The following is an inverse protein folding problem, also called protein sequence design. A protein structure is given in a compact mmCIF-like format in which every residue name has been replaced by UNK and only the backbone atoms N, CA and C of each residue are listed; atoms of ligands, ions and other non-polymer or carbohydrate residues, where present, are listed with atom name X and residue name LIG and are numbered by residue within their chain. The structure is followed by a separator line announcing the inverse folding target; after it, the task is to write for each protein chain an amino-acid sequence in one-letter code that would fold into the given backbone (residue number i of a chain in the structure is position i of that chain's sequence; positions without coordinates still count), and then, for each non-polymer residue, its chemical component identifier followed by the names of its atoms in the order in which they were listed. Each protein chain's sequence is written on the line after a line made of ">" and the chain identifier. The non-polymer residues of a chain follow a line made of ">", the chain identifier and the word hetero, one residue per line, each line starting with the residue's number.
data_IF_801100932554
#
_entry.id   IF_801100932554
#
_cell.length_a   1.000
_cell.length_b   1.000
_cell.length_c   1.000
_cell.angle_alpha   90.00
_cell.angle_beta   90.00
_cell.angle_gamma   90.00
#
_symmetry.space_group_name_H-M   'P 1'
#
loop_
_entity.id
_entity.type
_entity.pdbx_description
1 polymer ?
#
# COMPACT_ATOMS: atom_id res chain seq x y z
N UNK A 1 -23.44 -18.33 4.94
CA UNK A 1 -23.05 -16.61 4.88
C UNK A 1 -24.26 -15.34 5.57
N UNK A 2 -23.53 -15.01 6.41
CA UNK A 2 -23.92 -14.49 8.12
C UNK A 2 -24.52 -13.56 7.98
N UNK A 3 -25.22 -13.04 8.88
CA UNK A 3 -25.67 -12.32 9.63
C UNK A 3 -24.94 -11.02 9.48
N UNK A 4 -23.55 -10.81 9.34
CA UNK A 4 -22.35 -9.90 8.86
C UNK A 4 -22.65 -9.30 7.63
N UNK A 5 -22.85 -10.06 6.54
CA UNK A 5 -23.00 -9.42 5.25
C UNK A 5 -24.44 -8.80 5.21
N UNK A 6 -25.73 -8.87 6.05
CA UNK A 6 -27.10 -7.82 6.06
C UNK A 6 -26.60 -6.73 6.71
N UNK A 7 -25.93 -6.83 7.81
CA UNK A 7 -25.04 -5.44 8.02
C UNK A 7 -24.43 -4.60 7.60
N UNK A 8 -23.42 -5.33 7.04
CA UNK A 8 -22.37 -4.28 6.18
C UNK A 8 -23.54 -3.78 5.31
N UNK A 9 -24.34 -4.46 4.27
CA UNK A 9 -25.27 -4.01 3.53
C UNK A 9 -26.14 -3.04 4.03
N UNK A 10 -26.94 -3.04 4.98
CA UNK A 10 -27.54 -1.92 5.55
C UNK A 10 -26.99 -0.65 5.73
N UNK A 11 -25.08 -0.88 6.06
CA UNK A 11 -24.63 0.74 6.50
C UNK A 11 -24.23 1.22 5.44
N UNK A 12 -24.14 0.03 3.94
CA UNK A 12 -23.94 0.54 2.79
C UNK A 12 -25.14 1.60 2.26
N UNK A 13 -26.65 1.07 2.50
CA UNK A 13 -27.69 1.51 1.64
C UNK A 13 -27.87 2.76 2.97
N UNK A 14 -27.08 3.79 3.71
CA UNK A 14 -27.67 5.01 4.45
C UNK A 14 -28.59 4.45 5.43
N UNK A 15 -28.25 3.92 6.39
CA UNK A 15 -29.37 3.52 7.79
C UNK A 15 -28.84 4.09 9.09
N UNK A 16 -30.10 4.18 9.88
CA UNK A 16 -29.85 4.71 11.14
C UNK A 16 -29.54 2.93 11.61
N UNK A 17 -28.21 3.33 12.42
CA UNK A 17 -27.53 1.97 13.41
C UNK A 17 -27.25 2.50 14.56
N UNK A 18 -27.87 1.79 15.38
CA UNK A 18 -27.51 1.59 17.11
C UNK A 18 -26.52 1.21 17.40
N UNK A 19 -25.47 1.47 17.57
CA UNK A 19 -23.83 1.33 17.97
C UNK A 19 -23.57 1.66 19.42
N UNK A 20 -22.73 0.58 20.34
CA UNK A 20 -23.06 0.78 21.81
C UNK A 20 -21.53 1.97 21.83
N UNK A 21 -21.48 2.82 22.82
CA UNK A 21 -20.86 3.58 23.24
C UNK A 21 -20.36 3.33 24.64
N UNK A 22 -18.96 3.05 24.34
CA UNK A 22 -17.80 3.23 25.58
C UNK A 22 -17.86 2.21 26.09
N UNK A 23 -18.43 0.75 25.52
CA UNK A 23 -18.41 -0.83 25.73
C UNK A 23 -16.50 -1.13 25.56
N UNK A 24 -16.09 -0.90 26.64
CA UNK A 24 -14.88 -2.02 27.13
C UNK A 24 -14.86 -3.70 26.67
N UNK A 25 -16.44 -3.79 27.64
CA UNK A 25 -16.68 -5.32 27.39
C UNK A 25 -17.91 -6.09 27.14
N UNK A 26 -18.18 -7.19 26.36
CA UNK A 26 -19.43 -7.68 25.52
C UNK A 26 -20.31 -7.35 26.20
N UNK A 27 -20.30 -7.69 28.00
CA UNK A 27 -21.29 -8.15 29.02
C UNK A 27 -22.36 -7.00 29.53
N UNK A 28 -21.50 -5.39 29.42
CA UNK A 28 -22.22 -4.33 29.79
C UNK A 28 -23.32 -4.28 28.98
N UNK A 29 -24.18 -3.52 29.89
CA UNK A 29 -25.48 -2.67 29.11
C UNK A 29 -25.00 -1.32 28.88
N UNK A 30 -24.80 -1.60 27.53
CA UNK A 30 -23.95 -0.09 27.55
C UNK A 30 -25.29 0.96 26.61
N UNK A 31 -24.78 2.67 26.95
CA UNK A 31 -26.13 2.87 26.40
C UNK A 31 -25.94 2.92 24.56
N UNK A 32 -26.75 2.52 24.01
CA UNK A 32 -26.86 2.84 22.71
C UNK A 32 -27.47 3.67 21.68
N UNK A 33 -26.35 4.33 21.07
CA UNK A 33 -26.17 5.42 20.21
C UNK A 33 -26.67 5.07 18.98
N UNK A 34 -27.95 6.33 17.99
CA UNK A 34 -28.18 5.66 16.89
C UNK A 34 -27.18 6.94 16.03
N UNK A 35 -26.63 5.89 14.83
CA UNK A 35 -26.16 7.04 13.94
C UNK A 35 -26.67 6.63 12.50
N UNK A 36 -26.78 7.57 12.18
CA UNK A 36 -27.16 8.03 10.49
C UNK A 36 -26.05 7.38 9.66
N UNK A 37 -26.38 6.72 8.81
CA UNK A 37 -24.97 6.32 7.75
C UNK A 37 -24.93 6.84 6.30
N UNK A 38 -26.15 7.65 6.27
CA UNK A 38 -26.29 8.54 4.63
C UNK A 38 -25.52 9.27 4.00
N UNK A 39 -24.70 10.03 5.30
CA UNK A 39 -23.34 11.21 4.67
C UNK A 39 -22.50 10.56 5.41
N UNK A 40 -22.58 9.49 5.17
CA UNK A 40 -20.74 9.12 5.47
C UNK A 40 -20.25 8.36 3.46
N UNK A 41 -19.13 9.07 3.80
CA UNK A 41 -18.08 8.08 2.35
C UNK A 41 -17.80 6.68 2.72
N UNK A 42 -17.91 6.11 1.89
CA UNK A 42 -17.84 4.14 2.20
C UNK A 42 -16.53 4.10 1.15
N UNK A 43 -15.68 4.08 1.13
CA UNK A 43 -14.54 3.42 0.58
C UNK A 43 -13.80 2.06 0.50
N UNK A 44 -14.00 1.17 0.02
CA UNK A 44 -13.85 0.08 -0.59
C UNK A 44 -12.65 -0.13 -1.02
N UNK A 45 -11.76 -1.15 -0.77
CA UNK A 45 -10.43 -1.48 -1.73
C UNK A 45 -10.17 -2.75 -1.60
N UNK A 46 -9.71 -3.55 -2.68
CA UNK A 46 -8.85 -4.92 -2.78
C UNK A 46 -7.88 -5.35 -3.83
N UNK A 47 -7.65 -5.80 -3.63
CA UNK A 47 -6.35 -6.69 -4.53
C UNK A 47 -7.30 -7.14 -5.97
N UNK A 48 -8.14 -8.01 -5.65
CA UNK A 48 -9.37 -8.48 -6.97
C UNK A 48 -8.07 -9.77 -7.81
N UNK A 49 -7.40 -10.54 -7.14
CA UNK A 49 -6.56 -11.75 -8.14
C UNK A 49 -7.15 -11.90 -9.12
N UNK A 50 -6.59 -12.53 -10.08
CA UNK A 50 -7.06 -12.80 -11.23
C UNK A 50 -8.16 -11.82 -12.48
N UNK A 51 -8.65 -10.36 -11.60
CA UNK A 51 -9.70 -9.68 -12.39
C UNK A 51 -9.26 -9.34 -14.06
N UNK A 52 -8.05 -9.10 -14.02
CA UNK A 52 -7.15 -8.71 -15.48
C UNK A 52 -7.66 -9.81 -16.51
N UNK A 53 -7.65 -11.34 -16.14
CA UNK A 53 -8.15 -12.50 -16.62
C UNK A 53 -9.20 -12.71 -17.29
N UNK A 54 -10.29 -11.81 -16.75
CA UNK A 54 -11.88 -12.08 -17.06
C UNK A 54 -11.50 -10.27 -17.82
N UNK A 55 -10.85 -9.26 -17.81
CA UNK A 55 -11.03 -7.94 -18.39
C UNK A 55 -10.46 -8.54 -19.97
N UNK A 56 -9.08 -9.60 -19.87
CA UNK A 56 -8.78 -9.96 -21.21
C UNK A 56 -9.64 -10.97 -22.30
N UNK A 57 -10.16 -12.01 -21.65
CA UNK A 57 -11.18 -12.17 -22.10
C UNK A 57 -12.26 -11.81 -22.75
N UNK A 58 -13.36 -10.51 -21.85
CA UNK A 58 -13.76 -9.51 -22.26
C UNK A 58 -13.35 -8.89 -23.76
N UNK A 59 -12.04 -8.73 -23.42
CA UNK A 59 -11.36 -7.31 -25.00
C UNK A 59 -11.61 -8.72 -25.95
N UNK A 60 -10.71 -9.54 -25.59
CA UNK A 60 -10.60 -10.62 -26.56
C UNK A 60 -12.00 -11.31 -27.56
N UNK A 61 -13.33 -11.12 -26.40
CA UNK A 61 -14.44 -11.48 -27.61
C UNK A 61 -15.11 -10.50 -28.50
N UNK A 62 -14.43 -9.37 -27.66
CA UNK A 62 -15.06 -8.00 -28.86
C UNK A 62 -14.34 -7.86 -29.81
N UNK A 63 -12.97 -8.31 -30.15
CA UNK A 63 -12.04 -8.25 -31.28
C UNK A 63 -12.26 -9.67 -32.15
N UNK A 64 -12.75 -10.79 -31.40
CA UNK A 64 -12.85 -11.73 -32.58
C UNK A 64 -14.18 -11.60 -33.73
N UNK A 65 -14.84 -10.44 -33.82
CA UNK A 65 -15.84 -10.33 -34.64
C UNK A 65 -15.62 -8.87 -35.61
N UNK A 66 -14.16 -8.51 -35.54
CA UNK A 66 -12.96 -8.05 -36.39
C UNK A 66 -11.76 -8.55 -36.96
N UNK A 67 -11.71 -8.47 -38.00
CA UNK A 67 -9.81 -9.18 -38.42
C UNK A 67 -8.92 -8.57 -37.73
N UNK A 68 -8.38 -9.40 -36.57
CA UNK A 68 -7.57 -9.53 -35.49
C UNK A 68 -6.16 -10.23 -34.80
N UNK A 69 -5.80 -10.88 -36.03
CA UNK A 69 -4.17 -11.54 -35.16
C UNK A 69 -3.27 -10.45 -34.36
N UNK A 70 -3.45 -9.17 -34.51
CA UNK A 70 -1.95 -8.74 -34.35
C UNK A 70 -2.14 -7.87 -32.90
N UNK A 71 -3.58 -8.26 -32.43
CA UNK A 71 -4.20 -7.32 -30.70
C UNK A 71 -4.15 -8.42 -29.77
N UNK A 72 -4.01 -9.56 -30.12
CA UNK A 72 -3.92 -10.38 -29.31
C UNK A 72 -1.85 -9.63 -28.33
N UNK A 73 -1.32 -9.47 -29.02
CA UNK A 73 -0.03 -9.21 -28.66
C UNK A 73 0.13 -7.73 -28.09
N UNK A 74 -0.67 -6.73 -28.08
CA UNK A 74 -1.01 -5.58 -27.61
C UNK A 74 -1.72 -5.23 -26.41
N UNK A 75 -2.67 -6.27 -25.87
CA UNK A 75 -3.64 -6.68 -24.77
C UNK A 75 -2.39 -7.42 -23.86
N UNK A 76 -1.12 -8.12 -24.20
CA UNK A 76 -0.29 -8.49 -23.11
C UNK A 76 0.88 -7.79 -23.11
N UNK A 77 1.36 -6.63 -23.52
CA UNK A 77 1.63 -5.95 -23.14
C UNK A 77 0.95 -3.95 -22.98
N UNK A 78 -0.15 -4.29 -22.77
CA UNK A 78 -0.40 -3.64 -21.55
C UNK A 78 -0.29 -3.23 -20.29
N UNK A 79 0.72 -2.47 -19.48
CA UNK A 79 0.75 -2.63 -18.53
C UNK A 79 -0.53 -1.95 -17.75
N UNK A 80 -1.92 -1.82 -17.98
CA UNK A 80 -2.50 -1.19 -17.08
C UNK A 80 -3.83 -1.83 -17.32
N UNK A 81 -4.06 -3.15 -17.86
CA UNK A 81 -5.70 -3.56 -18.38
C UNK A 81 -6.16 -3.74 -17.30
N UNK A 82 -5.87 -3.49 -15.93
CA UNK A 82 -7.18 -3.39 -14.86
C UNK A 82 -8.01 -1.87 -14.90
N UNK A 83 -6.97 -1.06 -15.35
CA UNK A 83 -8.01 0.46 -15.87
C UNK A 83 -9.41 0.20 -16.73
N UNK A 84 -9.35 -0.72 -17.39
CA UNK A 84 -10.61 -1.10 -18.33
C UNK A 84 -11.40 -1.80 -17.81
N UNK A 85 -11.47 -1.56 -16.82
CA UNK A 85 -12.42 -2.83 -15.29
C UNK A 85 -13.72 -2.10 -15.81
N UNK A 86 -14.68 -2.96 -16.27
CA UNK A 86 -16.38 -2.93 -16.01
C UNK A 86 -17.07 -3.18 -14.69
N UNK A 87 -18.29 -2.86 -14.84
CA UNK A 87 -19.22 -3.77 -13.79
C UNK A 87 -19.59 -4.88 -13.98
N UNK A 88 -19.55 -5.36 -15.59
CA UNK A 88 -19.76 -6.60 -16.11
C UNK A 88 -18.12 -7.91 -15.29
N UNK A 89 -17.24 -7.03 -15.58
CA UNK A 89 -16.18 -7.61 -15.38
C UNK A 89 -16.36 -8.18 -13.53
N UNK A 90 -16.63 -6.92 -12.67
CA UNK A 90 -17.02 -7.44 -11.56
C UNK A 90 -18.45 -8.17 -10.94
N UNK A 91 -18.94 -8.36 -11.94
CA UNK A 91 -19.87 -9.21 -11.85
C UNK A 91 -19.40 -10.81 -12.07
N UNK A 92 -18.83 -10.87 -13.30
CA UNK A 92 -18.10 -12.35 -13.87
C UNK A 92 -17.22 -12.84 -12.61
N UNK A 93 -16.01 -11.15 -11.75
CA UNK A 93 -15.68 -11.48 -10.85
C UNK A 93 -16.25 -12.41 -9.70
N UNK A 94 -17.56 -12.25 -9.16
CA UNK A 94 -18.24 -12.59 -8.39
C UNK A 94 -19.03 -11.72 -7.08
N UNK A 95 -18.94 -10.60 -7.92
CA UNK A 95 -20.09 -9.27 -7.05
C UNK A 95 -20.71 -9.48 -7.41
N UNK A 96 -21.98 -9.28 -6.26
CA UNK A 96 -23.38 -9.03 -6.48
C UNK A 96 -23.87 -8.10 -6.72
N UNK A 97 -24.81 -8.12 -7.48
CA UNK A 97 -25.75 -6.61 -8.74
C UNK A 97 -25.89 -5.34 -7.40
N UNK A 98 -26.54 -5.91 -6.28
CA UNK A 98 -26.96 -4.66 -5.69
C UNK A 98 -25.74 -4.36 -4.49
N UNK A 99 -24.47 -4.77 -4.48
CA UNK A 99 -23.33 -4.16 -4.28
C UNK A 99 -22.72 -3.18 -4.95
N UNK A 100 -22.50 -3.64 -6.17
CA UNK A 100 -22.16 -2.93 -7.46
C UNK A 100 -23.06 -1.51 -7.62
N UNK A 101 -24.36 -1.67 -7.21
CA UNK A 101 -25.25 -0.45 -7.08
C UNK A 101 -25.14 0.29 -6.27
N UNK A 102 -24.49 -0.37 -5.21
CA UNK A 102 -24.30 1.31 -3.89
C UNK A 102 -22.86 1.72 -3.80
N UNK A 103 -21.95 0.98 -4.69
CA UNK A 103 -20.81 1.36 -5.10
C UNK A 103 -20.19 1.71 -6.26
N UNK A 104 -21.05 3.24 -7.14
CA UNK A 104 -20.87 3.18 -8.64
C UNK A 104 -19.97 3.76 -8.71
N UNK A 105 -18.90 4.19 -8.32
CA UNK A 105 -18.17 4.77 -8.49
C UNK A 105 -16.51 3.23 -8.63
N UNK A 106 -16.01 3.24 -9.35
CA UNK A 106 -14.63 2.25 -9.55
C UNK A 106 -13.47 3.33 -10.19
N UNK A 107 -12.29 3.10 -8.99
CA UNK A 107 -11.18 3.63 -9.29
C UNK A 107 -10.21 2.34 -9.30
N UNK A 108 -9.27 2.58 -10.15
CA UNK A 108 -8.09 1.48 -10.76
C UNK A 108 -6.91 2.15 -9.98
N UNK A 109 -6.06 1.83 -9.20
CA UNK A 109 -4.84 2.13 -8.55
C UNK A 109 -3.55 1.19 -10.36
N UNK A 110 -2.71 2.36 -10.38
CA UNK A 110 -1.59 2.16 -11.40
C UNK A 110 -0.62 1.69 -10.58
N UNK A 111 -0.10 0.62 -10.67
CA UNK A 111 1.91 0.29 -10.88
C UNK A 111 2.52 1.13 -9.98
N UNK A 112 2.87 1.31 -8.64
CA UNK A 112 4.25 1.59 -8.06
C UNK A 112 5.12 1.87 -9.16
N UNK A 113 5.55 3.14 -9.30
CA UNK A 113 6.96 3.51 -10.19
C UNK A 113 8.20 3.08 -9.15
N UNK A 114 9.25 3.72 -9.92
CA UNK A 114 10.23 3.78 -8.47
C UNK A 114 10.61 4.98 -7.87
N UNK A 115 10.16 5.65 -8.67
CA UNK A 115 9.95 7.19 -8.63
C UNK A 115 9.00 7.63 -7.68
N UNK A 116 7.51 6.89 -7.40
CA UNK A 116 6.87 6.91 -6.77
C UNK A 116 7.17 5.92 -5.24
N UNK A 117 8.25 5.18 -5.03
CA UNK A 117 8.23 4.30 -4.16
C UNK A 117 9.30 5.46 -2.93
N UNK A 118 9.91 5.83 -4.15
CA UNK A 118 11.44 7.37 -3.18
C UNK A 118 10.30 8.19 -2.79
N UNK A 119 9.11 9.05 -3.55
CA UNK A 119 8.25 9.57 -2.71
C UNK A 119 7.76 9.03 -1.07
N UNK A 120 7.23 7.58 -1.59
CA UNK A 120 6.72 7.04 -0.44
C UNK A 120 7.58 6.64 0.77
N UNK A 121 9.08 7.29 0.26
CA UNK A 121 9.68 6.75 1.65
C UNK A 121 9.92 8.13 2.14
N UNK A 122 10.51 9.44 1.07
CA UNK A 122 10.30 10.58 1.75
C UNK A 122 9.35 11.61 2.41
N UNK A 123 7.97 11.31 1.85
CA UNK A 123 7.22 12.92 1.77
C UNK A 123 5.99 12.30 2.94
N UNK A 124 5.60 11.05 3.39
CA UNK A 124 4.58 11.22 4.42
C UNK A 124 5.16 11.69 5.34
N UNK A 125 4.29 12.30 6.40
CA UNK A 125 4.46 12.52 7.88
C UNK A 125 5.11 11.76 8.88
N UNK A 126 4.43 10.54 8.38
CA UNK A 126 5.17 9.15 9.61
C UNK A 126 5.47 8.43 7.87
N UNK A 127 6.97 9.10 6.84
CA UNK A 127 7.10 8.26 6.45
C UNK A 127 8.48 6.84 7.28
N UNK A 128 8.78 6.31 6.96
CA UNK A 128 9.55 5.22 7.56
C UNK A 128 10.96 5.35 8.15
N UNK A 129 11.70 6.03 6.98
CA UNK A 129 12.82 5.99 7.15
C UNK A 129 12.61 7.28 8.41
N UNK A 130 11.57 8.77 8.35
CA UNK A 130 11.65 9.44 9.28
C UNK A 130 11.28 8.89 11.10
N UNK A 131 10.76 7.90 10.92
CA UNK A 131 10.83 6.77 12.27
C UNK A 131 12.56 6.55 12.60
N UNK A 132 13.05 5.86 11.98
CA UNK A 132 14.06 5.51 12.47
C UNK A 132 14.81 7.08 12.60
N UNK A 133 15.09 8.05 11.73
CA UNK A 133 15.74 8.91 11.87
C UNK A 133 15.21 10.15 13.50
N UNK A 134 14.04 9.62 13.62
CA UNK A 134 13.59 10.28 14.71
C UNK A 134 14.38 9.78 16.65
N UNK A 135 14.21 7.82 16.19
CA UNK A 135 14.85 7.22 17.02
C UNK A 135 16.52 7.50 17.45
N UNK A 136 17.70 7.70 16.08
CA UNK A 136 18.56 8.13 16.30
C UNK A 136 19.06 9.26 16.75
N UNK A 137 18.09 9.91 16.37
CA UNK A 137 18.34 11.63 16.92
C UNK A 137 17.76 11.55 18.87
N UNK A 138 17.38 10.66 19.39
CA UNK A 138 17.13 10.46 20.49
C UNK A 138 18.59 9.80 21.34
N UNK A 139 19.10 9.56 20.29
CA UNK A 139 21.03 9.10 20.94
C UNK A 139 21.69 10.44 20.52
N UNK A 140 21.20 11.61 19.94
CA UNK A 140 21.84 12.53 19.28
C UNK A 140 22.60 12.26 17.78
N UNK A 141 22.44 11.14 17.51
CA UNK A 141 23.26 10.52 16.09
C UNK A 141 22.19 11.03 15.00
N UNK A 142 22.33 11.57 13.80
CA UNK A 142 21.80 12.04 12.66
C UNK A 142 22.41 10.76 11.87
N UNK A 143 20.43 10.56 10.98
CA UNK A 143 20.35 9.74 10.12
C UNK A 143 20.28 10.39 8.64
N UNK A 144 21.09 9.43 7.67
CA UNK A 144 20.79 10.64 6.13
C UNK A 144 20.67 9.47 5.43
N UNK A 145 20.13 9.58 4.15
CA UNK A 145 19.61 8.59 3.45
C UNK A 145 20.65 9.76 1.85
N UNK A 146 21.31 9.09 1.31
CA UNK A 146 21.68 9.82 0.07
C UNK A 146 20.64 8.99 -1.09
N UNK A 147 20.43 9.92 -2.34
CA UNK A 147 19.95 9.83 -3.59
C UNK A 147 19.99 8.53 -3.73
N UNK A 148 21.18 7.66 -4.21
CA UNK A 148 21.45 6.50 -4.10
C UNK A 148 20.74 5.23 -3.84
N UNK A 149 20.73 5.30 -2.03
CA UNK A 149 20.08 4.48 -1.53
C UNK A 149 18.77 4.23 -1.62
N UNK A 150 18.29 5.61 -2.04
CA UNK A 150 16.67 5.40 -1.74
C UNK A 150 16.34 5.03 -2.99
N UNK A 151 17.07 5.41 -4.15
CA UNK A 151 16.87 4.41 -5.46
C UNK A 151 17.31 3.37 -5.61
N UNK A 152 18.27 2.49 -4.81
CA UNK A 152 18.36 0.82 -4.34
C UNK A 152 16.90 0.47 -3.67
N UNK A 153 16.49 0.87 -2.76
CA UNK A 153 15.76 0.31 -1.98
C UNK A 153 14.58 0.59 -2.86
N UNK A 154 14.43 1.48 -3.27
CA UNK A 154 12.77 1.43 -4.51
C UNK A 154 13.26 0.23 -5.60
N UNK A 155 14.47 0.03 -6.00
CA UNK A 155 14.91 -1.21 -7.14
C UNK A 155 14.31 -2.35 -6.32
N UNK A 156 14.87 -2.57 -5.19
CA UNK A 156 14.89 -3.61 -4.08
C UNK A 156 13.48 -4.26 -4.44
N UNK A 157 12.49 -3.19 -3.62
CA UNK A 157 10.77 -3.30 -3.47
C UNK A 157 10.48 -3.89 -4.99
N UNK A 158 10.51 -3.15 -6.10
CA UNK A 158 10.04 -4.14 -7.57
C UNK A 158 10.59 -5.11 -7.68
N UNK A 159 11.83 -5.36 -7.41
CA UNK A 159 11.74 -6.86 -7.50
C UNK A 159 10.83 -7.76 -6.85
N UNK A 160 10.92 -7.54 -5.64
CA UNK A 160 10.13 -8.54 -4.84
C UNK A 160 8.55 -8.14 -5.00
N UNK A 161 7.81 -7.60 -6.15
CA UNK A 161 6.45 -7.41 -6.55
C UNK A 161 5.12 -7.53 -5.38
N UNK A 162 5.86 -6.88 -4.23
CA UNK A 162 5.21 -6.86 -2.88
C UNK A 162 4.39 -5.59 -2.54
N UNK A 163 4.89 -4.72 -3.95
CA UNK A 163 4.73 -2.87 -3.62
C UNK A 163 5.18 -2.31 -2.65
N UNK A 164 4.87 -1.11 -1.64
CA UNK A 164 5.18 -0.56 -0.81
C UNK A 164 5.58 -1.32 0.25
N UNK A 165 4.86 -2.32 1.01
CA UNK A 165 4.95 -3.26 1.88
C UNK A 165 6.46 -4.00 1.80
N UNK A 166 7.08 -4.20 0.57
CA UNK A 166 8.64 -4.65 0.47
C UNK A 166 9.50 -3.34 1.29
N UNK A 167 9.20 -1.86 0.90
CA UNK A 167 10.06 -0.67 1.63
C UNK A 167 10.28 -1.50 3.30
N UNK A 168 9.15 -1.40 3.71
CA UNK A 168 9.53 -1.91 5.20
C UNK A 168 10.39 -3.13 5.54
N UNK A 169 10.18 -3.97 5.27
CA UNK A 169 11.07 -5.14 5.10
C UNK A 169 12.15 -5.38 4.56
N UNK A 170 12.68 -4.48 3.87
CA UNK A 170 14.15 -4.28 3.07
C UNK A 170 14.90 -3.22 4.22
N UNK A 171 14.27 -2.02 4.62
CA UNK A 171 14.86 -0.94 5.95
C UNK A 171 15.13 -1.57 6.51
N UNK A 172 13.96 -2.45 7.50
CA UNK A 172 14.22 -3.26 8.56
C UNK A 172 15.57 -4.32 8.59
N UNK A 173 15.76 -4.62 7.44
CA UNK A 173 16.92 -5.34 7.34
C UNK A 173 18.28 -4.94 7.70
N UNK A 174 18.63 -3.65 6.90
CA UNK A 174 19.99 -2.94 7.63
C UNK A 174 19.63 -2.19 8.44
N UNK A 175 18.91 -1.45 8.96
CA UNK A 175 18.83 -0.62 10.18
C UNK A 175 18.94 -1.82 11.21
N UNK A 176 18.54 -2.64 11.22
CA UNK A 176 18.72 -3.12 12.80
C UNK A 176 20.17 -3.85 13.13
N UNK A 177 21.43 -3.64 12.11
CA UNK A 177 22.62 -3.09 12.38
C UNK A 177 23.07 -2.10 12.87
N UNK A 178 22.67 -1.33 12.13
CA UNK A 178 22.60 0.48 12.46
C UNK A 178 22.16 0.63 14.10
N UNK A 179 21.19 0.52 14.30
CA UNK A 179 20.17 0.41 15.41
C UNK A 179 21.14 0.16 16.85
N UNK A 180 21.65 -1.65 16.26
CA UNK A 180 22.24 -2.12 17.54
C UNK A 180 23.65 -1.85 17.55
N UNK A 181 24.60 -1.27 16.50
CA UNK A 181 25.68 -0.88 16.37
C UNK A 181 26.55 0.74 17.04
N UNK A 182 25.16 1.40 15.82
CA UNK A 182 25.40 3.08 16.22
C UNK A 182 25.29 3.64 17.50
N UNK A 183 24.39 3.35 18.78
CA UNK A 183 24.26 4.00 19.77
C UNK A 183 25.32 3.32 20.90
N UNK A 184 26.11 2.21 20.56
CA UNK A 184 27.47 1.96 21.98
C UNK A 184 28.68 3.01 21.31
N UNK A 185 28.47 3.59 20.56
CA UNK A 185 29.79 4.64 20.40
C UNK A 185 29.61 5.94 20.29
N UNK A 186 29.17 6.98 21.10
CA UNK A 186 29.50 8.30 21.79
C UNK A 186 29.78 9.32 20.75
N UNK A 187 30.78 8.66 20.51
CA UNK A 187 31.54 9.84 19.73
C UNK A 187 30.95 9.91 18.24
N UNK A 188 29.90 8.83 17.50
CA UNK A 188 29.34 9.06 16.20
C UNK A 188 28.27 10.19 16.49
N UNK A 189 28.26 11.20 15.69
CA UNK A 189 27.37 12.60 15.38
C UNK A 189 26.54 12.63 13.95
N UNK A 190 27.17 11.70 12.61
CA UNK A 190 25.79 11.21 11.76
C UNK A 190 26.17 10.39 11.19
N UNK A 191 25.19 9.13 10.40
CA UNK A 191 25.26 8.37 9.81
C UNK A 191 24.56 8.54 8.09
N UNK A 192 25.25 8.13 7.32
CA UNK A 192 24.87 8.05 5.88
C UNK A 192 24.48 7.22 5.21
N UNK A 193 23.78 6.66 4.83
CA UNK A 193 23.18 5.41 3.95
C UNK A 193 23.45 5.77 3.05
N UNK A 194 24.38 4.63 2.35
CA UNK A 194 24.68 4.84 0.39
C UNK A 194 24.55 3.76 0.35
N UNK A 195 24.23 3.68 -1.25
CA UNK A 195 24.02 2.75 -2.46
C UNK A 195 24.59 1.94 -2.01
N UNK A 196 25.78 1.71 -1.87
CA UNK A 196 26.96 0.66 -1.84
C UNK A 196 26.91 0.14 -0.77
N UNK A 197 26.00 0.62 0.39
CA UNK A 197 25.92 -0.18 2.29
C UNK A 197 24.33 -0.55 1.45
N UNK A 198 23.19 -0.14 1.22
CA UNK A 198 21.89 -1.18 0.63
C UNK A 198 22.48 -2.27 -0.11
N UNK A 199 22.93 -2.28 -1.17
CA UNK A 199 23.67 -3.61 -2.25
C UNK A 199 24.67 -4.23 -1.40
N UNK A 200 25.04 -3.78 -0.03
CA UNK A 200 25.73 -5.23 0.81
C UNK A 200 27.18 -5.03 -0.05
N UNK A 201 28.15 -4.00 -0.55
CA UNK A 201 29.68 -3.13 -1.36
C UNK A 201 29.89 -2.96 0.10
N UNK A 202 29.40 -2.33 0.74
CA UNK A 202 30.24 -1.69 1.98
C UNK A 202 29.60 -1.42 2.97
N UNK A 203 30.13 -0.47 4.16
CA UNK A 203 30.06 -0.03 5.26
C UNK A 203 29.29 1.09 5.29
N UNK A 204 28.60 1.74 6.18
CA UNK A 204 27.43 2.97 6.33
C UNK A 204 28.83 4.48 6.38
N UNK A 205 28.70 5.31 5.97
CA UNK A 205 29.73 6.63 6.37
C UNK A 205 29.18 7.21 7.33
N UNK A 206 30.40 7.30 8.16
CA UNK A 206 30.01 7.75 9.58
C UNK A 206 30.99 8.52 9.84
N UNK A 207 30.57 9.54 10.81
CA UNK A 207 31.02 11.25 11.05
C UNK A 207 30.95 11.17 12.35
N UNK A 208 32.26 11.63 12.70
CA UNK A 208 31.98 11.69 14.70
C UNK A 208 31.59 13.06 14.99
N UNK A 209 31.30 13.59 15.92
CA UNK A 209 31.35 14.38 16.54
C UNK A 209 32.03 15.59 16.39
N UNK A 210 31.88 16.55 15.90
CA UNK A 210 33.11 17.59 16.20
C UNK A 210 33.29 18.03 17.86
N UNK A 211 34.86 18.03 18.15
CA UNK A 211 34.76 18.20 19.48
C UNK A 211 34.72 19.56 20.05
#
# INVERSE_FOLDING_TARGET
>A
RGLGDVYKRQLLAGAEVEVPVGATSKNAMVPLTTINTRNILFICGGAFPNLEGIIKKRLMKKTSIGFGADLKDRYDEEENIIAQVTNEDLREYGFIPEFIGRLPMIFTLEGLTKEMLVKILKEPKNAILKQYQKLLELDEVKLEFDEGALEAIAEQALKKKTGARALRAIIEKFMLDIMYEIPKDDTIGSVTITRDYIENHGNPEIHLRDQ
#
